data_IF_715843909258
#
_entry.id   IF_715843909258
#
_cell.length_a   1.000
_cell.length_b   1.000
_cell.length_c   1.000
_cell.angle_alpha   90.00
_cell.angle_beta   90.00
_cell.angle_gamma   90.00
#
_symmetry.space_group_name_H-M   'P 1'
#
loop_
_entity.id
_entity.type
_entity.pdbx_description
1 polymer ?
#
# COMPACT_ATOMS: atom_id res chain seq x y z
N UNK A 1 -24.26 -15.49 -4.37
CA UNK A 1 -23.64 -13.81 -4.01
C UNK A 1 -22.11 -14.18 -4.13
N UNK A 2 -21.65 -14.95 -4.88
CA UNK A 2 -19.96 -14.75 -5.60
C UNK A 2 -19.61 -13.69 -6.16
N UNK A 3 -18.79 -13.23 -5.86
CA UNK A 3 -17.32 -12.66 -6.72
C UNK A 3 -17.60 -10.64 -5.95
N UNK A 4 -18.26 -11.02 -4.36
CA UNK A 4 -17.67 -9.53 -4.05
C UNK A 4 -16.57 -9.38 -3.17
N UNK A 5 -15.38 -8.29 -3.92
CA UNK A 5 -14.46 -8.45 -3.15
C UNK A 5 -14.26 -7.05 -2.67
N UNK A 6 -14.08 -7.11 -0.90
CA UNK A 6 -13.96 -5.82 -0.66
C UNK A 6 -12.31 -5.06 -1.23
N UNK A 7 -12.99 -3.45 -0.97
CA UNK A 7 -11.81 -2.43 -1.80
C UNK A 7 -11.78 -1.77 -1.02
N UNK A 8 -10.48 -1.55 -0.62
CA UNK A 8 -9.71 -0.94 0.47
C UNK A 8 -8.84 -0.28 -0.03
N UNK A 9 -8.85 1.26 0.72
CA UNK A 9 -8.23 2.34 -0.03
C UNK A 9 -6.64 2.44 0.78
N UNK A 10 -5.36 2.20 0.24
CA UNK A 10 -4.43 2.29 0.85
C UNK A 10 -3.47 3.39 0.50
N UNK A 11 -3.97 4.30 2.04
CA UNK A 11 -3.10 5.58 1.61
C UNK A 11 -1.95 5.45 1.68
N UNK A 12 -1.48 6.58 2.11
CA UNK A 12 0.19 6.92 1.52
C UNK A 12 0.85 6.12 3.06
N UNK A 13 1.78 5.65 3.04
CA UNK A 13 2.28 4.91 3.83
C UNK A 13 3.91 4.35 3.80
N UNK A 14 4.45 3.49 5.08
CA UNK A 14 5.88 3.77 5.32
C UNK A 14 5.77 2.30 5.96
N UNK A 15 6.93 1.45 5.14
CA UNK A 15 7.43 0.35 6.22
C UNK A 15 9.03 0.20 5.69
N UNK A 16 9.55 -0.11 7.24
CA UNK A 16 10.87 0.36 7.76
C UNK A 16 11.69 -0.40 8.11
N UNK A 17 12.70 -0.98 7.94
CA UNK A 17 13.47 -2.07 8.38
C UNK A 17 13.83 -1.42 9.76
N UNK A 18 13.97 -2.59 10.98
CA UNK A 18 14.09 -2.34 12.93
C UNK A 18 15.70 -1.22 12.60
N UNK A 19 16.38 -1.02 11.83
CA UNK A 19 17.57 0.00 11.39
C UNK A 19 17.13 0.58 11.37
N UNK A 20 16.31 1.31 10.37
CA UNK A 20 15.81 2.63 10.05
C UNK A 20 15.08 2.96 11.21
N UNK A 21 13.79 2.00 11.65
CA UNK A 21 13.44 2.41 13.22
C UNK A 21 14.10 3.24 14.35
N UNK A 22 14.92 2.03 14.90
CA UNK A 22 15.81 2.88 15.39
C UNK A 22 16.64 4.29 15.67
N UNK A 23 16.99 4.33 14.07
CA UNK A 23 17.32 6.19 13.59
C UNK A 23 16.26 6.90 13.93
N UNK A 24 15.44 6.95 13.79
CA UNK A 24 13.99 7.28 13.85
C UNK A 24 12.72 7.56 15.00
N UNK A 25 13.10 6.71 15.68
CA UNK A 25 12.23 6.65 16.95
C UNK A 25 13.25 6.96 18.46
N UNK A 26 14.60 5.90 17.83
CA UNK A 26 15.58 5.61 19.15
C UNK A 26 15.66 4.25 19.14
N UNK A 27 16.67 3.84 20.01
CA UNK A 27 17.42 2.57 20.12
C UNK A 27 16.51 1.73 20.97
N UNK A 28 15.93 0.53 20.27
CA UNK A 28 15.27 -0.41 21.13
C UNK A 28 13.74 0.30 21.52
N UNK A 29 13.84 1.34 19.95
CA UNK A 29 12.09 1.48 20.15
C UNK A 29 11.23 0.52 19.19
N UNK A 30 10.17 -0.23 19.90
CA UNK A 30 9.66 -0.69 18.87
C UNK A 30 8.10 -0.34 18.31
N UNK A 31 7.41 -1.61 17.26
CA UNK A 31 6.23 -0.05 16.88
C UNK A 31 4.64 -0.41 17.94
N UNK A 32 3.97 0.86 18.13
CA UNK A 32 3.03 0.32 18.11
C UNK A 32 1.70 0.16 17.72
N UNK A 33 1.38 -0.98 17.82
CA UNK A 33 -0.08 -1.49 17.35
C UNK A 33 -1.28 -0.25 17.63
N UNK A 34 -1.61 0.59 16.53
CA UNK A 34 -3.18 1.42 16.51
C UNK A 34 -4.04 0.25 16.04
N UNK A 35 -3.84 -0.18 15.10
CA UNK A 35 -5.28 -0.93 14.67
C UNK A 35 -4.91 -1.68 13.71
N UNK A 36 -5.49 -3.56 13.51
CA UNK A 36 -4.85 -4.77 12.73
C UNK A 36 -5.38 -4.14 11.13
N UNK A 37 -4.69 -4.41 10.28
CA UNK A 37 -5.48 -4.24 8.89
C UNK A 37 -5.98 -5.64 8.75
N UNK A 38 -6.66 -5.77 7.28
CA UNK A 38 -7.27 -6.71 6.70
C UNK A 38 -6.76 -7.51 6.56
N UNK A 39 -4.90 -7.91 6.40
CA UNK A 39 -3.73 -8.22 5.76
C UNK A 39 -3.53 -9.15 7.00
N UNK A 40 -3.60 -10.33 7.42
CA UNK A 40 -3.20 -10.68 8.76
C UNK A 40 -1.92 -10.50 9.28
N UNK A 41 -1.67 -10.09 9.96
CA UNK A 41 0.07 -10.14 10.87
C UNK A 41 0.49 -8.50 10.38
N UNK A 42 -0.51 -7.65 9.80
CA UNK A 42 -0.29 -6.33 9.57
C UNK A 42 -1.09 -5.66 10.05
N UNK A 43 -0.23 -4.42 10.45
CA UNK A 43 -0.94 -3.40 11.35
C UNK A 43 -0.76 -1.62 10.91
N UNK A 44 -1.39 -0.78 11.70
CA UNK A 44 -1.33 0.93 11.19
C UNK A 44 -1.04 1.03 12.61
N UNK A 45 0.78 1.75 12.74
CA UNK A 45 1.19 2.17 14.20
C UNK A 45 0.77 3.26 14.29
N UNK A 46 0.91 3.86 15.70
CA UNK A 46 0.43 5.21 16.28
C UNK A 46 2.19 6.30 15.51
N UNK A 47 3.20 5.09 15.33
CA UNK A 47 4.53 5.81 14.83
C UNK A 47 3.77 6.74 13.09
N UNK A 48 4.52 8.23 12.82
CA UNK A 48 4.44 8.65 12.05
C UNK A 48 5.58 9.23 11.46
N UNK A 49 5.86 9.52 10.26
CA UNK A 49 7.36 9.97 9.98
C UNK A 49 6.86 10.73 8.83
N UNK A 50 7.55 11.77 8.66
CA UNK A 50 7.58 12.84 7.40
C UNK A 50 8.19 12.54 6.10
N UNK A 51 8.07 11.73 5.38
CA UNK A 51 8.24 11.74 3.90
C UNK A 51 9.13 13.48 2.76
N UNK A 52 9.75 13.61 3.10
CA UNK A 52 10.44 14.89 2.01
C UNK A 52 10.82 14.59 1.10
N UNK A 53 11.11 15.12 0.29
CA UNK A 53 11.12 15.02 -1.21
C UNK A 53 11.91 16.39 -1.53
N UNK A 54 12.33 16.88 -2.62
CA UNK A 54 12.72 18.38 -3.34
C UNK A 54 11.88 19.29 -3.25
N UNK A 55 10.46 19.17 -3.23
CA UNK A 55 9.47 20.12 -3.17
C UNK A 55 8.54 20.83 -2.54
N UNK A 56 8.80 19.19 -1.30
CA UNK A 56 7.66 19.14 -0.12
C UNK A 56 8.19 18.30 0.77
N UNK A 57 7.05 18.14 1.74
CA UNK A 57 7.04 16.88 2.53
C UNK A 57 5.76 16.53 3.03
N UNK A 58 5.22 14.85 3.37
CA UNK A 58 4.14 14.93 3.86
C UNK A 58 4.31 13.87 5.05
N UNK A 59 3.67 13.85 5.86
CA UNK A 59 3.30 12.73 6.73
C UNK A 59 2.94 11.86 6.21
N UNK A 60 3.37 10.13 6.57
CA UNK A 60 2.85 9.04 6.39
C UNK A 60 2.92 8.60 7.72
N UNK A 61 1.86 7.42 7.95
CA UNK A 61 1.89 6.42 8.76
C UNK A 61 2.84 5.19 8.80
N UNK A 62 3.30 4.69 9.72
CA UNK A 62 4.54 3.24 9.80
C UNK A 62 3.14 2.17 9.56
N UNK A 63 3.48 1.54 8.44
CA UNK A 63 2.92 -0.22 8.88
C UNK A 63 3.66 -0.88 8.96
N UNK A 64 3.02 -2.01 9.95
CA UNK A 64 4.24 -2.81 10.86
C UNK A 64 4.04 -4.35 10.44
N UNK A 65 4.44 -5.33 10.25
CA UNK A 65 5.71 -5.29 11.40
C UNK A 65 7.02 -4.42 10.35
N UNK A 66 8.04 -4.22 10.87
CA UNK A 66 9.53 -4.37 10.35
C UNK A 66 9.79 -5.20 9.11
N UNK A 67 10.01 -4.55 8.09
CA UNK A 67 10.33 -5.25 6.91
C UNK A 67 12.03 -5.54 6.66
N UNK A 68 12.58 -5.96 5.70
CA UNK A 68 14.07 -6.35 5.41
C UNK A 68 14.37 -5.14 4.47
N UNK A 69 13.57 -4.31 3.75
CA UNK A 69 13.96 -2.87 3.03
C UNK A 69 12.90 -2.26 3.16
N UNK A 70 13.28 -0.76 3.36
CA UNK A 70 12.50 0.78 3.30
C UNK A 70 11.58 0.56 2.37
N UNK A 71 10.68 0.87 2.23
CA UNK A 71 9.08 1.37 1.62
C UNK A 71 8.64 2.30 1.95
N UNK A 72 8.38 2.70 0.98
CA UNK A 72 7.23 4.09 1.05
C UNK A 72 6.14 3.92 -0.32
N UNK A 73 5.12 4.05 0.20
CA UNK A 73 3.88 3.80 -0.79
C UNK A 73 3.47 5.13 -1.22
N UNK A 74 3.56 5.86 -2.12
CA UNK A 74 2.72 7.59 -2.39
C UNK A 74 1.64 6.88 -3.59
N UNK A 75 0.36 7.54 -3.49
CA UNK A 75 -0.12 8.01 -4.83
C UNK A 75 0.85 9.04 -5.85
N UNK A 76 0.42 8.53 -7.06
CA UNK A 76 0.89 9.94 -7.46
C UNK A 76 1.04 10.81 -7.81
N UNK A 77 -0.14 11.70 -7.36
CA UNK A 77 -0.64 13.02 -6.58
C UNK A 77 0.30 13.26 -5.54
N UNK A 78 0.40 12.57 -4.61
CA UNK A 78 1.53 12.74 -3.28
C UNK A 78 2.93 12.74 -3.54
N UNK A 79 3.13 12.04 -4.69
CA UNK A 79 4.46 12.15 -4.83
C UNK A 79 4.88 13.14 -6.08
N UNK A 80 4.31 13.59 -7.00
CA UNK A 80 3.84 14.93 -7.49
C UNK A 80 4.01 16.00 -6.61
N UNK A 81 3.56 16.06 -5.60
CA UNK A 81 3.38 17.02 -4.70
C UNK A 81 4.58 17.42 -4.12
N UNK A 82 5.46 15.95 -3.42
CA UNK A 82 6.90 16.34 -3.03
C UNK A 82 7.26 16.54 -3.84
N UNK A 83 7.92 16.17 -5.47
CA UNK A 83 8.66 16.30 -6.08
C UNK A 83 9.64 15.22 -6.49
N UNK A 84 9.07 13.84 -5.95
CA UNK A 84 9.61 12.32 -6.03
C UNK A 84 9.04 11.79 -7.28
N UNK A 85 9.97 10.86 -7.75
CA UNK A 85 9.31 9.59 -8.72
C UNK A 85 9.13 8.76 -8.11
N UNK A 86 7.89 8.38 -8.39
CA UNK A 86 6.97 6.92 -7.94
C UNK A 86 6.82 5.90 -8.98
N UNK A 87 7.69 5.34 -9.64
CA UNK A 87 6.79 4.13 -10.11
C UNK A 87 6.30 3.43 -9.97
N UNK A 88 5.16 3.06 -10.63
CA UNK A 88 4.03 1.76 -10.46
C UNK A 88 4.44 0.96 -10.44
N UNK A 89 4.35 -0.23 -9.47
CA UNK A 89 5.30 -1.39 -8.93
C UNK A 89 4.55 -2.36 -7.98
N UNK A 90 4.83 -3.76 -7.93
CA UNK A 90 4.52 -4.38 -7.15
C UNK A 90 5.42 -3.98 -5.94
N UNK A 91 4.56 -4.48 -4.67
CA UNK A 91 5.13 -3.84 -3.27
C UNK A 91 6.18 -5.34 -3.35
N UNK A 92 7.47 -5.10 -2.62
CA UNK A 92 8.25 -5.07 -2.60
C UNK A 92 9.33 -5.14 -3.51
N UNK A 93 9.07 -4.70 -5.03
CA UNK A 93 10.06 -4.65 -6.40
C UNK A 93 10.26 -2.96 -5.64
N UNK A 94 11.37 -2.91 -5.78
CA UNK A 94 11.91 -1.63 -5.17
C UNK A 94 13.01 -1.06 -5.85
N UNK A 95 13.65 -2.24 -6.51
CA UNK A 95 14.91 -2.08 -7.50
C UNK A 95 14.54 -0.74 -8.48
N UNK A 96 15.62 0.62 -8.34
CA UNK A 96 15.76 1.59 -9.31
C UNK A 96 14.38 2.57 -9.25
N UNK A 97 13.66 2.51 -8.17
CA UNK A 97 12.49 3.34 -7.64
C UNK A 97 12.69 5.12 -6.96
N UNK A 98 12.39 5.74 -6.76
CA UNK A 98 12.06 6.77 -5.88
C UNK A 98 12.94 7.34 -4.90
N UNK A 99 13.99 7.93 -4.79
CA UNK A 99 14.50 8.71 -3.28
C UNK A 99 13.31 9.42 -2.32
N UNK A 100 13.60 9.42 -1.40
CA UNK A 100 13.25 10.33 -0.21
C UNK A 100 14.11 10.30 1.13
N UNK A 101 13.61 11.29 1.67
CA UNK A 101 14.18 11.63 3.04
C UNK A 101 12.96 11.13 4.33
N UNK A 102 13.22 10.34 4.93
CA UNK A 102 11.96 9.54 6.04
C UNK A 102 12.68 10.67 7.22
N UNK A 103 11.67 11.29 7.88
CA UNK A 103 12.33 12.43 9.01
C UNK A 103 11.52 11.48 10.72
N UNK A 104 11.64 11.15 11.18
CA UNK A 104 10.94 10.93 12.96
C UNK A 104 11.56 11.91 13.68
N UNK A 105 11.09 11.56 15.29
CA UNK A 105 11.38 12.24 16.76
C UNK A 105 13.23 12.25 16.54
N UNK A 106 13.56 11.59 16.78
CA UNK A 106 15.19 11.34 16.85
C UNK A 106 15.72 10.80 15.94
N UNK A 107 15.75 10.94 14.36
CA UNK A 107 16.80 11.60 13.29
C UNK A 107 16.17 11.28 11.51
N UNK A 108 17.04 11.07 11.16
CA UNK A 108 16.53 11.05 9.71
C UNK A 108 17.41 9.91 8.94
N UNK A 109 16.55 9.45 7.97
CA UNK A 109 17.21 8.12 7.03
C UNK A 109 16.72 8.52 5.24
N UNK A 110 18.05 9.10 4.78
CA UNK A 110 18.15 8.87 3.20
C UNK A 110 17.25 7.11 2.94
N UNK A 111 16.23 7.56 1.93
CA UNK A 111 15.80 6.00 1.29
C UNK A 111 16.56 6.52 -0.27
N UNK A 112 17.67 5.71 -0.81
CA UNK A 112 18.19 5.98 -1.88
C UNK A 112 17.00 5.60 -3.09
N UNK A 113 16.45 4.51 -2.66
CA UNK A 113 15.16 3.52 -3.66
C UNK A 113 14.28 2.70 -2.52
N UNK A 114 13.05 2.93 -2.71
CA UNK A 114 11.95 2.57 -1.85
C UNK A 114 10.67 3.25 -2.21
N UNK A 115 10.72 4.58 -3.10
CA UNK A 115 9.67 4.91 -3.08
C UNK A 115 8.76 4.62 -4.76
N UNK A 116 7.80 4.31 -4.32
CA UNK A 116 7.02 3.56 -5.20
C UNK A 116 5.22 3.92 -5.45
N UNK A 117 4.89 4.06 -6.67
CA UNK A 117 2.93 3.88 -6.39
C UNK A 117 2.80 2.50 -6.77
N UNK A 118 2.20 1.73 -5.43
CA UNK A 118 1.65 0.36 -5.54
C UNK A 118 0.76 -0.37 -6.47
N UNK A 119 1.46 -1.08 -7.20
CA UNK A 119 0.35 -1.38 -8.28
C UNK A 119 -0.92 -1.77 -7.23
N UNK A 120 -1.88 -1.67 -8.33
CA UNK A 120 -3.61 -2.22 -7.54
C UNK A 120 -3.06 -4.15 -7.42
N UNK A 121 -3.81 -4.41 -6.49
CA UNK A 121 -4.18 -5.70 -6.35
C UNK A 121 -5.15 -5.91 -5.99
N UNK A 122 -5.17 -7.47 -5.99
CA UNK A 122 -6.33 -8.32 -5.02
C UNK A 122 -5.29 -9.64 -4.13
N UNK A 123 -5.24 -9.52 -2.77
CA UNK A 123 -5.01 -10.72 -2.07
C UNK A 123 -5.97 -11.41 -2.00
N UNK A 124 -5.83 -12.55 -1.88
CA UNK A 124 -6.67 -13.86 -1.95
C UNK A 124 -6.15 -15.29 -1.30
N UNK A 125 -6.37 -16.04 -0.96
CA UNK A 125 -6.60 -17.28 -0.28
C UNK A 125 -6.36 -18.50 -1.26
N UNK A 126 -5.91 -19.29 -1.61
CA UNK A 126 -6.06 -20.20 -3.17
C UNK A 126 -7.35 -20.96 -3.13
N UNK A 127 -8.36 -20.86 -2.04
CA UNK A 127 -9.60 -21.36 -1.78
C UNK A 127 -10.30 -20.11 -2.62
N UNK A 128 -10.27 -18.88 -1.84
CA UNK A 128 -11.08 -17.39 -2.81
C UNK A 128 -10.94 -17.58 -4.61
N UNK A 129 -9.40 -18.23 -4.92
CA UNK A 129 -8.94 -17.85 -5.86
C UNK A 129 -9.59 -19.16 -6.94
N UNK A 130 -9.99 -20.30 -6.46
CA UNK A 130 -10.13 -21.57 -7.40
C UNK A 130 -11.89 -21.26 -7.23
N UNK A 131 -12.58 -20.39 -6.03
CA UNK A 131 -13.66 -19.99 -6.19
C UNK A 131 -14.32 -18.70 -7.14
N UNK A 132 -13.14 -17.98 -7.40
CA UNK A 132 -13.47 -16.65 -8.22
C UNK A 132 -12.87 -17.24 -9.54
N UNK A 133 -12.13 -18.04 -9.98
CA UNK A 133 -11.85 -19.37 -11.32
C UNK A 133 -10.69 -18.04 -11.89
N UNK A 134 -9.49 -17.49 -10.52
CA UNK A 134 -8.57 -17.29 -11.39
C UNK A 134 -7.33 -17.66 -10.75
N UNK A 135 -6.30 -17.32 -11.04
CA UNK A 135 -4.52 -17.81 -10.38
C UNK A 135 -3.93 -16.92 -10.45
N UNK A 136 -3.02 -17.23 -9.61
CA UNK A 136 -1.79 -16.56 -9.10
C UNK A 136 -0.97 -15.68 -9.96
N UNK A 137 -0.86 -14.19 -9.86
CA UNK A 137 0.03 -13.58 -10.99
C UNK A 137 -0.99 -13.09 -12.44
N UNK A 138 -2.47 -13.56 -11.96
CA UNK A 138 -3.02 -13.14 -13.31
C UNK A 138 -3.43 -11.60 -13.30
N UNK A 139 -3.91 -11.19 -14.59
CA UNK A 139 -4.23 -9.59 -14.55
C UNK A 139 -5.73 -9.61 -14.57
N UNK A 140 -6.28 -8.93 -13.81
CA UNK A 140 -8.38 -9.17 -13.88
C UNK A 140 -9.01 -7.70 -14.32
N UNK A 141 -9.87 -7.60 -14.43
CA UNK A 141 -10.65 -5.92 -14.42
C UNK A 141 -11.32 -6.12 -13.26
N UNK A 142 -11.62 -4.99 -12.44
CA UNK A 142 -12.51 -4.94 -11.28
C UNK A 142 -13.60 -4.03 -11.20
N UNK A 143 -14.59 -4.33 -11.90
CA UNK A 143 -15.65 -2.96 -11.36
C UNK A 143 -15.79 -2.90 -9.93
N UNK A 144 -16.54 -1.44 -10.23
CA UNK A 144 -16.82 -1.13 -8.40
C UNK A 144 -18.44 -0.07 -9.07
N UNK A 145 -19.70 -0.50 -8.37
CA UNK A 145 -20.51 -0.10 -8.74
C UNK A 145 -20.85 1.12 -6.91
N UNK A 146 -19.82 2.74 -7.33
CA UNK A 146 -19.88 3.05 -6.29
C UNK A 146 -20.61 4.77 -6.81
N UNK A 147 -20.71 5.87 -6.34
CA UNK A 147 -21.58 7.11 -6.74
C UNK A 147 -20.92 7.71 -8.17
N UNK A 148 -19.79 7.32 -8.64
CA UNK A 148 -18.68 6.93 -9.71
C UNK A 148 -18.07 5.86 -10.31
N UNK A 149 -18.92 5.08 -10.67
CA UNK A 149 -18.75 3.09 -11.28
C UNK A 149 -17.67 3.59 -12.21
N UNK A 150 -16.48 2.78 -11.96
CA UNK A 150 -14.98 2.27 -12.73
C UNK A 150 -15.29 1.42 -12.79
N UNK A 151 -14.25 0.58 -13.83
CA UNK A 151 -13.88 -0.49 -13.70
C UNK A 151 -12.04 -0.16 -14.01
N UNK A 152 -11.19 -0.59 -13.10
CA UNK A 152 -9.78 -0.55 -12.52
C UNK A 152 -9.74 -1.78 -13.93
N UNK A 153 -8.86 -1.79 -14.88
CA UNK A 153 -7.50 -2.69 -15.37
C UNK A 153 -6.78 -2.68 -14.69
N UNK A 154 -5.98 -4.49 -15.24
CA UNK A 154 -4.56 -3.66 -14.74
C UNK A 154 -4.10 -4.09 -13.48
N UNK A 155 -5.50 -4.77 -12.35
CA UNK A 155 -5.08 -5.62 -11.09
C UNK A 155 -4.57 -7.14 -11.17
N UNK A 156 -3.57 -6.85 -10.28
CA UNK A 156 -2.53 -8.12 -9.91
C UNK A 156 -3.85 -8.70 -9.44
N UNK A 157 -3.78 -10.37 -9.43
CA UNK A 157 -4.18 -11.31 -8.50
C UNK A 157 -2.98 -11.58 -7.96
N UNK A 158 -3.00 -11.90 -6.49
CA UNK A 158 -2.08 -12.46 -4.93
C UNK A 158 -2.42 -13.33 -4.27
N UNK A 159 -2.19 -14.52 -4.39
CA UNK A 159 -3.18 -15.33 -4.02
C UNK A 159 -1.64 -16.45 -2.98
N UNK A 160 -1.93 -16.30 -1.72
CA UNK A 160 -1.55 -16.84 -0.69
C UNK A 160 -2.07 -17.07 0.23
N UNK A 161 -1.62 -18.57 0.96
CA UNK A 161 -2.45 -18.73 2.28
C UNK A 161 -2.16 -17.52 4.02
N UNK A 162 -1.50 -16.90 3.45
CA UNK A 162 -0.86 -15.78 4.28
C UNK A 162 -1.97 -14.50 4.09
N UNK A 163 -2.99 -14.35 3.32
CA UNK A 163 -3.78 -13.46 2.61
C UNK A 163 -5.29 -13.90 2.83
N UNK A 164 -6.03 -12.41 3.25
CA UNK A 164 -6.91 -12.27 3.03
C UNK A 164 -8.17 -11.14 1.84
N UNK A 165 -9.05 -11.96 1.84
CA UNK A 165 -9.61 -11.51 0.45
C UNK A 165 -10.02 -10.03 0.24
N UNK A 166 -9.11 -9.30 -0.07
CA UNK A 166 -9.55 -7.74 -0.13
C UNK A 166 -8.73 -7.02 -1.69
N UNK A 167 -9.14 -6.48 -1.79
CA UNK A 167 -8.53 -5.57 -3.61
C UNK A 167 -7.95 -4.21 -2.49
N UNK A 168 -6.66 -4.35 -2.77
CA UNK A 168 -5.90 -2.47 -2.59
C UNK A 168 -5.73 -1.66 -3.66
N UNK A 169 -6.26 -0.40 -3.25
CA UNK A 169 -6.23 0.64 -4.81
C UNK A 169 -5.00 1.71 -3.98
N UNK A 170 -4.83 2.82 -4.48
CA UNK A 170 -3.93 4.09 -3.60
C UNK A 170 -5.78 5.00 -3.47
N UNK A 171 -5.04 6.43 -3.04
CA UNK A 171 -5.62 7.42 -2.81
C UNK A 171 -6.01 7.99 -3.96
N UNK A 172 -5.57 8.23 -4.98
CA UNK A 172 -5.92 8.79 -6.60
C UNK A 172 -6.85 7.67 -7.30
N UNK A 173 -6.87 6.66 -6.82
CA UNK A 173 -7.74 5.44 -7.85
C UNK A 173 -9.09 5.73 -6.66
N UNK A 174 -8.65 5.93 -5.77
CA UNK A 174 -10.12 5.69 -4.88
C UNK A 174 -10.86 6.94 -4.64
N UNK A 175 -10.07 8.05 -5.45
CA UNK A 175 -10.73 9.24 -4.97
C UNK A 175 -11.60 9.60 -6.61
N UNK A 176 -10.77 8.43 -8.06
CA UNK A 176 -11.15 8.27 -9.20
C UNK A 176 -12.70 7.39 -9.05
N UNK A 177 -12.60 6.62 -8.04
CA UNK A 177 -14.36 5.68 -7.76
C UNK A 177 -15.39 6.23 -7.04
N UNK A 178 -14.52 7.51 -6.43
CA UNK A 178 -15.63 7.17 -5.10
C UNK A 178 -15.84 6.30 -4.16
N UNK A 179 -14.60 5.55 -3.92
CA UNK A 179 -14.62 4.95 -2.94
C UNK A 179 -14.54 4.62 -1.50
N UNK A 180 -15.68 5.45 -0.78
CA UNK A 180 -15.01 5.77 0.43
C UNK A 180 -16.16 4.72 1.14
N UNK A 181 -15.32 4.93 2.32
CA UNK A 181 -15.88 3.54 3.64
C UNK A 181 -16.08 1.96 2.74
N UNK A 182 -17.26 1.31 3.22
CA UNK A 182 -16.93 0.04 2.47
C UNK A 182 -17.67 0.19 1.35
N UNK A 183 -16.61 -0.81 0.53
CA UNK A 183 -16.61 -0.56 -1.17
C UNK A 183 -16.74 -2.20 -1.63
N UNK A 184 -17.46 -2.51 -2.19
CA UNK A 184 -17.07 -3.91 -2.86
C UNK A 184 -16.91 -3.80 -4.26
N UNK A 185 -16.04 -4.92 -4.66
CA UNK A 185 -15.68 -4.54 -6.42
C UNK A 185 -16.76 -6.15 -6.67
N UNK A 186 -16.17 -6.41 -7.99
CA UNK A 186 -16.43 -7.62 -8.81
C UNK A 186 -15.44 -7.32 -9.71
N UNK A 187 -14.72 -9.36 -10.08
CA UNK A 187 -13.98 -9.14 -11.19
C UNK A 187 -15.15 -8.96 -12.36
N UNK A 188 -14.96 -8.43 -13.73
CA UNK A 188 -15.26 -8.32 -14.84
C UNK A 188 -14.34 -9.40 -16.22
N UNK A 189 -15.09 -9.80 -17.21
CA UNK A 189 -14.55 -10.47 -17.49
C UNK A 189 -14.35 -9.60 -18.95
#
# INVERSE_FOLDING_TARGET
MANKILVETSARHVHVTAETLEILFGKGHTLTNKKDLSQPGQFACEEKVTVKGPKGALKASILGPTRPADQVELSLTDARTIGVVAPVRESGDIAGSGACILEGPCGSVEVKEGVIAAKRHIHMTPADAAELGVSDKEIVNVKLDTARPLIFGDVVVRVSDKFALAMHIDTDESNAACAFGEVYGSIVK
#
